data_IF_779832851074
#
_entry.id   IF_779832851074
#
_cell.length_a   1.000
_cell.length_b   1.000
_cell.length_c   1.000
_cell.angle_alpha   90.00
_cell.angle_beta   90.00
_cell.angle_gamma   90.00
#
_symmetry.space_group_name_H-M   'P 1'
#
loop_
_entity.id
_entity.type
_entity.pdbx_description
1 polymer ?
#
# COMPACT_ATOMS: atom_id res chain seq x y z
N UNK A 1 -7.25 32.46 -4.74
CA UNK A 1 -6.00 31.89 -4.50
C UNK A 1 -6.81 31.52 -3.01
N UNK A 2 -7.27 29.78 -2.92
CA UNK A 2 -8.16 29.45 -2.00
C UNK A 2 -7.30 28.30 -0.96
N UNK A 3 -6.77 28.69 0.18
CA UNK A 3 -5.97 28.06 0.72
C UNK A 3 -6.08 26.27 0.80
N UNK A 4 -4.87 25.57 -0.05
CA UNK A 4 -5.13 24.32 0.05
C UNK A 4 -4.16 23.70 1.63
N UNK A 5 -3.93 24.55 2.48
CA UNK A 5 -3.25 24.02 3.53
C UNK A 5 -4.51 24.49 4.96
N UNK A 6 -5.96 24.26 4.64
CA UNK A 6 -6.40 23.63 5.69
C UNK A 6 -5.93 21.96 6.44
N UNK A 7 -4.42 22.45 6.93
CA UNK A 7 -3.86 21.54 7.61
C UNK A 7 -4.97 20.78 8.44
N UNK A 8 -5.33 19.36 8.24
CA UNK A 8 -6.02 18.63 8.71
C UNK A 8 -5.29 18.13 9.92
N UNK A 9 -5.04 19.01 11.17
CA UNK A 9 -4.34 18.61 12.38
C UNK A 9 -5.22 17.32 12.75
N UNK A 10 -4.46 16.34 12.54
CA UNK A 10 -4.92 15.03 12.76
C UNK A 10 -4.21 14.91 14.35
N UNK A 11 -4.35 14.83 15.50
CA UNK A 11 -3.66 14.02 16.63
C UNK A 11 -3.42 12.57 16.80
N UNK A 12 -2.29 12.12 17.11
CA UNK A 12 -2.23 10.53 17.21
C UNK A 12 -2.65 10.78 18.42
N UNK A 13 -3.91 9.92 19.36
CA UNK A 13 -3.83 9.49 20.47
C UNK A 13 -3.57 8.06 20.69
N UNK A 14 -3.24 7.42 19.89
CA UNK A 14 -2.61 5.93 20.18
C UNK A 14 -2.04 5.14 19.13
N UNK A 15 -1.13 4.73 19.39
CA UNK A 15 -0.77 3.49 18.14
C UNK A 15 -0.30 2.17 18.37
N UNK A 16 -0.91 0.92 17.71
CA UNK A 16 -0.81 -0.66 18.37
C UNK A 16 -0.14 -1.56 17.40
N UNK A 17 0.87 -1.90 17.40
CA UNK A 17 0.99 -3.00 16.52
C UNK A 17 0.64 -3.93 16.19
N UNK A 18 -0.03 -4.25 14.55
CA UNK A 18 -0.42 -5.56 13.73
C UNK A 18 0.06 -6.57 13.76
N UNK A 19 -0.16 -7.38 13.96
CA UNK A 19 0.79 -8.56 14.41
C UNK A 19 1.95 -8.96 13.17
N UNK A 20 2.79 -8.65 13.47
CA UNK A 20 4.39 -8.27 13.57
C UNK A 20 5.10 -9.78 13.04
N UNK A 21 5.16 -9.90 11.50
CA UNK A 21 5.34 -11.34 10.53
C UNK A 21 6.96 -10.72 9.94
N UNK A 22 7.81 -11.84 10.16
CA UNK A 22 9.46 -11.89 9.59
C UNK A 22 9.22 -11.53 8.21
N UNK A 23 9.57 -10.64 7.33
CA UNK A 23 9.69 -10.52 5.85
C UNK A 23 8.38 -9.75 5.19
N UNK A 24 7.54 -9.39 6.37
CA UNK A 24 6.23 -8.30 5.80
C UNK A 24 6.34 -6.98 6.26
N UNK A 25 5.69 -5.99 6.07
CA UNK A 25 5.86 -4.19 6.47
C UNK A 25 5.40 -4.69 7.97
N UNK A 26 5.59 -3.67 8.60
CA UNK A 26 5.29 -3.76 10.12
C UNK A 26 4.12 -3.27 10.08
N UNK A 27 2.82 -2.78 10.06
CA UNK A 27 1.75 -2.32 10.02
C UNK A 27 1.76 -1.78 12.20
N UNK A 28 0.61 -0.75 11.85
CA UNK A 28 0.19 0.10 13.12
C UNK A 28 -0.99 0.25 12.80
N UNK A 29 -1.80 -0.28 14.33
CA UNK A 29 -3.43 0.66 13.80
C UNK A 29 -2.91 1.48 14.77
N UNK A 30 -3.78 2.75 14.48
CA UNK A 30 -3.56 3.98 14.64
C UNK A 30 -4.65 4.80 15.03
N UNK A 31 -5.07 5.22 16.13
CA UNK A 31 -5.83 6.02 16.67
C UNK A 31 -6.18 7.63 16.30
N UNK A 32 -6.60 8.22 15.92
CA UNK A 32 -6.42 9.48 15.72
C UNK A 32 -7.90 10.36 16.11
N UNK A 33 -7.72 11.50 16.47
CA UNK A 33 -8.87 12.31 16.39
C UNK A 33 -8.21 13.66 15.16
N UNK A 34 -9.48 13.88 14.79
CA UNK A 34 -9.75 14.53 13.23
C UNK A 34 -10.18 15.52 13.75
N UNK A 35 -10.19 16.56 14.10
CA UNK A 35 -11.82 17.83 13.88
C UNK A 35 -12.36 17.24 15.22
N UNK A 36 -12.13 16.89 16.43
CA UNK A 36 -12.93 16.32 17.31
C UNK A 36 -13.95 14.51 16.85
N UNK A 37 -13.25 14.29 15.57
CA UNK A 37 -14.22 13.16 15.76
C UNK A 37 -12.46 11.64 15.46
N UNK A 38 -13.10 10.84 16.61
CA UNK A 38 -11.93 9.65 16.83
C UNK A 38 -12.19 8.77 14.82
N UNK A 39 -10.92 8.66 14.31
CA UNK A 39 -11.00 7.75 13.34
C UNK A 39 -9.95 6.86 13.33
N UNK A 40 -9.75 5.62 12.79
CA UNK A 40 -8.92 4.31 13.08
C UNK A 40 -8.39 4.20 11.67
N UNK A 41 -6.97 4.20 11.61
CA UNK A 41 -6.67 3.53 10.29
C UNK A 41 -5.06 2.90 10.70
N UNK A 42 -5.12 1.83 9.68
CA UNK A 42 -3.93 1.04 9.27
C UNK A 42 -2.74 2.06 8.50
N UNK A 43 -1.87 1.85 9.55
CA UNK A 43 -0.19 2.93 8.90
C UNK A 43 0.74 1.81 8.88
N UNK A 44 1.78 1.39 7.63
CA UNK A 44 2.33 0.63 7.25
C UNK A 44 3.70 1.79 7.67
N UNK A 45 5.09 1.00 8.64
CA UNK A 45 6.17 2.00 8.91
C UNK A 45 6.84 1.20 7.54
N UNK A 46 6.88 2.17 6.54
CA UNK A 46 7.82 1.69 5.43
C UNK A 46 9.17 2.22 5.78
N UNK A 47 10.48 1.54 6.32
CA UNK A 47 11.86 2.20 5.91
C UNK A 47 12.52 3.38 4.78
N UNK A 48 12.62 4.76 5.39
CA UNK A 48 12.94 5.51 3.95
C UNK A 48 13.62 5.36 2.52
N UNK A 49 14.77 4.34 3.05
CA UNK A 49 14.95 4.00 1.81
C UNK A 49 15.13 2.63 1.24
N UNK A 50 14.13 1.75 1.59
CA UNK A 50 14.02 0.82 1.62
C UNK A 50 13.32 0.17 0.34
N UNK A 51 12.33 1.24 -0.10
CA UNK A 51 11.10 0.97 -0.93
C UNK A 51 10.83 1.31 -1.87
N UNK A 52 11.47 0.30 -3.26
CA UNK A 52 11.29 0.52 -4.06
C UNK A 52 10.32 0.05 -4.96
N UNK A 53 9.47 0.75 -5.36
CA UNK A 53 8.20 0.28 -6.06
C UNK A 53 8.54 -0.85 -7.34
N UNK A 54 8.41 -2.26 -6.94
CA UNK A 54 8.58 -3.43 -7.76
C UNK A 54 7.81 -2.91 -8.68
N UNK A 55 8.17 -2.43 -10.43
CA UNK A 55 7.36 -2.38 -11.80
C UNK A 55 6.74 -3.62 -11.80
N UNK A 56 5.47 -4.36 -12.01
CA UNK A 56 4.74 -5.22 -12.59
C UNK A 56 5.13 -5.39 -13.43
N UNK A 57 6.40 -6.63 -13.77
CA UNK A 57 6.61 -7.13 -15.26
C UNK A 57 5.38 -7.09 -15.97
N UNK A 58 5.18 -6.62 -17.19
CA UNK A 58 4.00 -6.66 -18.10
C UNK A 58 4.19 -8.31 -17.94
N UNK A 59 2.46 -8.70 -18.07
CA UNK A 59 2.80 -10.34 -17.89
C UNK A 59 2.53 -10.63 -19.89
N UNK A 60 3.83 -11.67 -19.86
CA UNK A 60 4.00 -12.10 -21.30
C UNK A 60 2.64 -12.86 -21.49
N UNK A 61 1.56 -12.33 -22.42
CA UNK A 61 0.74 -13.35 -22.45
C UNK A 61 1.31 -14.98 -23.56
N UNK A 62 1.51 -15.60 -22.80
CA UNK A 62 2.01 -16.99 -24.07
C UNK A 62 1.18 -17.21 -25.20
N UNK A 63 1.53 -16.78 -26.27
CA UNK A 63 1.31 -16.96 -27.46
C UNK A 63 1.15 -18.16 -27.50
N UNK A 64 -0.12 -19.14 -27.77
CA UNK A 64 -0.23 -20.34 -27.97
C UNK A 64 -0.21 -20.35 -29.78
N UNK A 65 0.72 -20.31 -30.25
CA UNK A 65 0.97 -20.61 -31.85
C UNK A 65 0.09 -22.14 -32.02
N UNK A 66 -1.12 -22.11 -32.46
CA UNK A 66 -1.52 -23.66 -33.06
C UNK A 66 -1.09 -23.19 -34.62
N UNK A 67 0.10 -23.95 -34.90
CA UNK A 67 0.74 -24.23 -36.19
C UNK A 67 0.14 -25.38 -36.14
N UNK A 68 -1.19 -25.44 -37.71
CA UNK A 68 -1.49 -26.43 -38.54
C UNK A 68 -0.48 -26.87 -39.35
N UNK A 69 -0.07 -27.86 -39.32
CA UNK A 69 0.48 -28.90 -40.69
C UNK A 69 -0.28 -30.16 -40.30
N UNK A 70 -1.22 -31.17 -41.05
CA UNK A 70 -0.93 -30.91 -42.48
C UNK A 70 -0.63 -32.45 -42.67
N UNK A 71 -1.36 -33.45 -43.67
CA UNK A 71 -1.34 -34.87 -44.51
C UNK A 71 -0.03 -35.79 -44.28
N UNK A 72 -1.21 -37.10 -43.61
CA UNK A 72 -0.94 -37.56 -44.86
C UNK A 72 -2.60 -39.33 -44.31
#
# INVERSE_FOLDING_TARGET
MTNLNEQRQATVVEARPLKWRRGLPTVLEVVMEVNGQVRIQEYILRPENGFRHKRKGKFKRASTSSSHNGET
#
